data_IF_707361959137
#
_entry.id   IF_707361959137
#
_cell.length_a   1.000
_cell.length_b   1.000
_cell.length_c   1.000
_cell.angle_alpha   90.00
_cell.angle_beta   90.00
_cell.angle_gamma   90.00
#
_symmetry.space_group_name_H-M   'P 1'
#
loop_
_entity.id
_entity.type
_entity.pdbx_description
1 polymer ?
#
# COMPACT_ATOMS: atom_id res chain seq x y z
N UNK A 1 15.04 -9.39 -3.45
CA UNK A 1 13.58 -9.60 -2.69
C UNK A 1 13.04 -10.77 -3.96
N UNK A 2 12.71 -12.21 -3.23
CA UNK A 2 11.97 -12.31 -4.25
C UNK A 2 10.43 -12.60 -4.01
N UNK A 3 9.79 -12.32 -5.33
CA UNK A 3 8.05 -11.90 -5.19
C UNK A 3 7.74 -13.40 -4.86
N UNK A 4 6.82 -13.12 -3.87
CA UNK A 4 5.90 -14.45 -2.71
C UNK A 4 4.93 -14.72 -3.98
N UNK A 5 4.23 -16.48 -3.62
CA UNK A 5 3.31 -17.34 -4.68
C UNK A 5 1.93 -16.18 -4.42
N UNK A 6 1.54 -15.57 -3.57
CA UNK A 6 0.71 -14.82 -3.34
C UNK A 6 0.11 -13.75 -4.93
N UNK A 7 1.58 -13.33 -4.62
CA UNK A 7 1.03 -12.29 -6.17
C UNK A 7 1.14 -13.03 -7.38
N UNK A 8 0.94 -14.30 -7.53
CA UNK A 8 0.73 -15.50 -8.48
C UNK A 8 -0.54 -14.69 -9.60
N UNK A 9 -0.74 -14.75 -10.81
CA UNK A 9 -1.84 -14.76 -10.97
C UNK A 9 -2.71 -12.67 -11.25
N UNK A 10 -1.50 -12.11 -10.41
CA UNK A 10 -2.03 -11.13 -9.95
C UNK A 10 -1.18 -9.66 -10.41
N UNK A 11 -1.44 -9.62 -12.22
CA UNK A 11 -0.15 -8.82 -13.01
C UNK A 11 -0.31 -7.59 -12.77
N UNK A 12 -1.88 -6.55 -11.49
CA UNK A 12 -1.29 -5.03 -11.39
C UNK A 12 -0.36 -5.19 -10.04
N UNK A 13 -0.61 -6.35 -9.11
CA UNK A 13 -0.47 -6.51 -7.95
C UNK A 13 1.57 -6.84 -8.45
N UNK A 14 1.50 -7.69 -9.20
CA UNK A 14 2.91 -7.85 -9.73
C UNK A 14 3.66 -6.51 -10.27
N UNK A 15 2.98 -5.44 -10.99
CA UNK A 15 3.50 -4.60 -11.47
C UNK A 15 3.83 -3.42 -10.39
N UNK A 16 3.38 -2.95 -9.15
CA UNK A 16 3.16 -2.25 -8.45
C UNK A 16 4.60 -3.07 -7.21
N UNK A 17 4.52 -4.26 -7.22
CA UNK A 17 5.62 -4.86 -6.74
C UNK A 17 7.48 -4.92 -7.24
N UNK A 18 7.27 -4.73 -8.30
CA UNK A 18 8.01 -4.69 -8.77
C UNK A 18 8.79 -2.92 -9.10
N UNK A 19 7.70 -1.97 -9.51
CA UNK A 19 7.66 -0.51 -8.93
C UNK A 19 8.38 -0.10 -7.75
N UNK A 20 7.61 -0.75 -6.65
CA UNK A 20 7.86 -0.16 -5.37
C UNK A 20 9.59 -0.76 -4.64
N UNK A 21 9.47 -2.41 -5.15
CA UNK A 21 11.19 -2.63 -5.23
C UNK A 21 12.29 -1.53 -6.06
N UNK A 22 11.54 -1.50 -6.84
CA UNK A 22 12.48 -0.01 -7.75
C UNK A 22 13.32 0.97 -7.10
N UNK A 23 11.94 1.06 -6.71
CA UNK A 23 11.65 2.95 -5.82
C UNK A 23 12.81 2.90 -4.46
N UNK A 24 12.59 1.67 -3.65
CA UNK A 24 13.23 1.52 -2.82
C UNK A 24 14.35 0.75 -2.52
N UNK A 25 15.02 0.10 -3.73
CA UNK A 25 16.28 -0.44 -3.41
C UNK A 25 17.73 0.99 -3.39
N UNK A 26 18.73 0.13 -2.94
CA UNK A 26 19.17 1.32 -2.14
C UNK A 26 19.11 1.68 -0.59
N UNK A 27 17.77 1.97 -0.28
CA UNK A 27 17.33 2.51 0.84
C UNK A 27 17.58 1.14 2.20
N UNK A 28 17.57 0.08 1.75
CA UNK A 28 18.02 -0.83 2.85
C UNK A 28 17.07 -0.56 3.70
N UNK A 29 15.85 -0.67 3.86
CA UNK A 29 14.58 -0.15 4.52
C UNK A 29 13.61 -1.72 4.36
N UNK A 30 13.62 -2.10 3.49
CA UNK A 30 12.92 -3.63 2.95
C UNK A 30 13.87 -4.78 3.17
N UNK A 31 13.35 -5.75 4.14
CA UNK A 31 14.13 -6.92 3.84
C UNK A 31 13.14 -7.95 3.39
N UNK A 32 13.90 -9.60 3.91
CA UNK A 32 13.53 -10.73 3.32
C UNK A 32 12.00 -10.93 3.48
N UNK A 33 11.67 -10.21 5.21
CA UNK A 33 10.99 -10.48 6.31
C UNK A 33 9.24 -9.55 5.93
N UNK A 34 9.59 -8.94 5.03
CA UNK A 34 8.71 -7.88 4.35
C UNK A 34 8.06 -8.12 3.32
N UNK A 35 8.81 -9.46 2.65
CA UNK A 35 8.43 -9.51 1.67
C UNK A 35 6.67 -10.21 1.32
N UNK A 36 5.97 -10.66 2.28
CA UNK A 36 4.00 -11.14 2.40
C UNK A 36 3.62 -10.00 2.90
N UNK A 37 4.60 -9.13 3.35
CA UNK A 37 3.39 -7.45 3.83
C UNK A 37 3.40 -6.78 2.61
N UNK A 38 4.43 -6.76 1.83
CA UNK A 38 4.50 -5.88 0.69
C UNK A 38 3.95 -6.57 -0.35
N UNK A 39 3.69 -7.82 -0.31
CA UNK A 39 3.07 -8.54 -1.35
C UNK A 39 1.27 -8.60 -0.80
N UNK A 40 0.89 -8.50 0.13
CA UNK A 40 -0.24 -7.78 0.73
C UNK A 40 -1.22 -6.59 0.46
N UNK A 41 0.35 -5.91 0.33
CA UNK A 41 -0.24 -4.21 0.14
C UNK A 41 0.13 -4.10 -1.31
N UNK A 42 0.45 -4.71 -2.23
CA UNK A 42 0.60 -4.64 -3.58
C UNK A 42 -0.29 -4.96 -3.69
N UNK A 43 -0.83 -6.70 -3.83
CA UNK A 43 -2.44 -7.05 -4.14
C UNK A 43 -3.27 -5.96 -3.95
N UNK A 44 -3.70 -4.90 -2.06
CA UNK A 44 -4.19 -4.27 -2.04
C UNK A 44 -4.96 -2.96 -2.77
N UNK A 45 -3.29 -2.82 -3.34
CA UNK A 45 -3.55 -1.63 -4.03
C UNK A 45 -3.96 -2.18 -5.73
N UNK A 46 -3.87 -3.08 -5.97
CA UNK A 46 -4.52 -3.57 -7.38
C UNK A 46 -5.91 -3.95 -7.40
N UNK A 47 -6.43 -4.49 -5.96
CA UNK A 47 -7.70 -4.06 -5.90
C UNK A 47 -8.49 -2.62 -5.46
N UNK A 48 -7.73 -1.90 -4.80
CA UNK A 48 -8.16 -0.37 -4.75
C UNK A 48 -8.14 0.25 -6.64
N UNK A 49 -7.57 0.01 -7.31
CA UNK A 49 -7.67 0.01 -8.74
C UNK A 49 -8.63 0.10 -9.24
N UNK A 50 -9.10 -1.84 -9.06
CA UNK A 50 -10.99 -2.22 -9.21
C UNK A 50 -11.99 -1.62 -9.06
N UNK A 51 -11.66 -1.03 -7.84
CA UNK A 51 -12.97 -0.62 -6.88
C UNK A 51 -12.86 0.69 -7.65
N UNK A 52 -11.53 2.10 -7.83
CA UNK A 52 -11.87 3.18 -8.24
C UNK A 52 -12.70 2.69 -9.62
N UNK A 53 -11.98 1.57 -10.53
CA UNK A 53 -13.09 1.41 -11.75
C UNK A 53 -14.50 1.66 -12.22
N UNK A 54 -14.80 0.67 -10.82
CA UNK A 54 -16.14 -0.08 -10.87
C UNK A 54 -16.84 1.64 -10.13
N UNK A 55 -16.16 2.18 -9.09
CA UNK A 55 -16.88 3.08 -9.17
C UNK A 55 -17.38 4.12 -10.30
N UNK A 56 -16.16 4.55 -10.97
CA UNK A 56 -16.62 5.38 -12.80
C UNK A 56 -17.31 4.60 -13.28
N UNK A 57 -17.54 3.39 -13.32
CA UNK A 57 -18.53 2.79 -14.26
C UNK A 57 -19.73 3.09 -13.82
N UNK A 58 -20.24 2.86 -12.06
CA UNK A 58 -21.52 2.92 -12.00
C UNK A 58 -21.64 4.64 -11.94
N UNK A 59 -20.51 5.43 -11.99
CA UNK A 59 -21.01 7.03 -12.00
C UNK A 59 -21.68 7.39 -13.32
N UNK A 60 -20.86 7.16 -14.62
CA UNK A 60 -21.23 6.88 -15.85
C UNK A 60 -22.62 6.43 -15.72
N UNK A 61 -23.24 5.10 -15.45
CA UNK A 61 -24.30 4.55 -15.44
C UNK A 61 -25.62 5.51 -14.84
N UNK A 62 -25.25 6.08 -13.81
CA UNK A 62 -26.20 6.99 -12.91
C UNK A 62 -26.44 7.83 -13.98
N UNK A 63 -25.55 8.37 -14.42
CA UNK A 63 -25.36 10.15 -15.00
C UNK A 63 -25.95 9.71 -16.21
N UNK A 64 -26.28 8.44 -17.08
CA UNK A 64 -26.86 7.84 -18.67
C UNK A 64 -28.23 7.26 -17.62
N UNK A 65 -28.77 6.98 -16.87
CA UNK A 65 -30.04 6.60 -16.50
C UNK A 65 -30.97 7.30 -16.24
N UNK A 66 -32.07 7.46 -17.32
CA UNK A 66 -33.07 8.46 -17.31
C UNK A 66 -33.97 7.50 -15.73
N UNK A 67 -34.64 6.61 -15.71
CA UNK A 67 -35.87 6.12 -14.43
C UNK A 67 -35.15 6.39 -13.02
N UNK A 68 -35.67 7.47 -13.07
CA UNK A 68 -35.16 8.35 -11.32
C UNK A 68 -34.64 7.07 -10.31
N UNK A 69 -35.94 6.34 -10.44
CA UNK A 69 -35.71 4.63 -8.99
C UNK A 69 -34.82 4.01 -9.44
N UNK A 70 -34.22 3.79 -10.83
CA UNK A 70 -32.90 3.11 -11.12
C UNK A 70 -31.90 4.03 -10.99
N UNK A 71 -32.10 5.28 -10.88
CA UNK A 71 -30.72 5.69 -11.01
C UNK A 71 -30.61 6.02 -9.59
N UNK A 72 -31.43 5.99 -8.22
CA UNK A 72 -31.41 6.12 -7.04
C UNK A 72 -30.85 4.43 -6.35
N UNK A 73 -30.88 3.84 -7.39
CA UNK A 73 -30.47 2.76 -6.72
C UNK A 73 -28.76 2.80 -7.00
N UNK A 74 -28.50 2.85 -8.17
CA UNK A 74 -27.18 3.37 -8.55
C UNK A 74 -26.40 3.80 -7.71
N UNK A 75 -27.46 5.08 -7.74
CA UNK A 75 -26.62 6.27 -6.24
C UNK A 75 -25.97 5.43 -5.04
N UNK A 76 -27.40 4.50 -4.74
CA UNK A 76 -26.88 3.60 -2.99
C UNK A 76 -25.90 2.32 -3.24
N UNK A 77 -25.24 2.08 -4.60
CA UNK A 77 -24.49 1.17 -5.15
C UNK A 77 -22.98 1.86 -4.95
N UNK A 78 -23.16 3.23 -5.22
CA UNK A 78 -21.99 4.13 -5.14
C UNK A 78 -21.75 4.64 -4.46
N UNK A 79 -22.24 4.85 -3.44
CA UNK A 79 -22.19 5.21 -2.07
C UNK A 79 -21.45 3.77 -1.04
N UNK A 80 -22.31 2.69 -1.18
CA UNK A 80 -21.39 1.54 -0.97
C UNK A 80 -20.08 0.89 -1.69
N UNK A 81 -19.93 1.38 -2.50
CA UNK A 81 -18.46 1.41 -3.13
C UNK A 81 -17.42 2.24 -2.74
N UNK A 82 -18.14 3.77 -2.58
CA UNK A 82 -17.00 4.46 -1.73
C UNK A 82 -16.64 4.56 -0.49
N UNK A 83 -17.33 3.53 0.25
CA UNK A 83 -17.26 3.36 1.47
C UNK A 83 -16.16 2.52 1.31
N UNK A 84 -16.55 1.54 0.85
CA UNK A 84 -15.28 0.27 0.88
C UNK A 84 -13.89 0.75 0.28
N UNK A 85 -13.94 1.93 -0.70
CA UNK A 85 -12.18 2.42 -1.26
C UNK A 85 -12.07 3.53 0.29
N UNK A 86 -12.60 3.64 0.89
CA UNK A 86 -12.02 4.59 2.13
C UNK A 86 -11.78 3.88 2.89
N UNK A 87 -12.10 2.54 3.31
CA UNK A 87 -11.96 1.91 4.28
C UNK A 87 -9.99 0.89 3.37
N UNK A 88 -10.51 0.85 2.41
CA UNK A 88 -9.43 0.18 1.58
C UNK A 88 -8.10 1.23 2.14
N UNK A 89 -8.16 2.47 1.57
CA UNK A 89 -7.09 3.42 1.71
C UNK A 89 -6.56 3.15 3.05
N UNK A 90 -7.51 3.52 3.82
CA UNK A 90 -7.33 3.53 5.57
C UNK A 90 -5.80 2.41 5.82
N UNK A 91 -6.46 1.29 5.19
CA UNK A 91 -5.81 -0.04 5.63
C UNK A 91 -4.21 -0.03 4.75
N UNK A 92 -4.77 0.64 3.41
CA UNK A 92 -3.42 0.69 2.34
C UNK A 92 -2.34 1.54 3.25
N UNK A 93 -2.83 2.76 3.95
CA UNK A 93 -1.74 4.06 4.53
C UNK A 93 -1.39 3.16 5.53
N UNK A 94 -1.87 2.31 6.70
CA UNK A 94 -1.60 1.41 7.23
C UNK A 94 -0.11 0.75 6.96
N UNK A 95 -0.46 0.14 6.11
CA UNK A 95 0.70 -0.93 5.58
C UNK A 95 2.01 -0.11 5.23
N UNK A 96 1.49 0.57 4.47
CA UNK A 96 2.37 1.68 3.75
C UNK A 96 3.31 2.61 5.16
N UNK A 97 2.75 2.80 5.85
CA UNK A 97 3.42 3.27 7.27
C UNK A 97 4.26 2.05 8.05
N UNK A 98 4.10 1.15 8.01
CA UNK A 98 4.62 -0.31 8.49
C UNK A 98 5.67 -0.43 7.83
N UNK A 99 5.81 -0.54 6.19
CA UNK A 99 6.53 -1.06 5.35
C UNK A 99 7.46 0.25 5.54
N UNK A 100 7.56 1.70 5.56
CA UNK A 100 8.22 2.84 5.47
C UNK A 100 8.07 3.06 3.82
N UNK A 101 6.80 2.99 3.38
CA UNK A 101 6.89 3.41 2.39
C UNK A 101 6.25 4.76 1.96
N UNK A 102 5.98 5.58 3.39
CA UNK A 102 6.19 6.91 3.45
C UNK A 102 7.12 7.93 3.80
N UNK A 103 7.41 9.28 3.42
CA UNK A 103 8.85 9.92 4.22
C UNK A 103 8.83 9.70 5.62
N UNK A 104 7.51 10.52 6.48
CA UNK A 104 7.68 9.99 7.53
C UNK A 104 7.91 8.49 8.61
N UNK A 105 7.70 7.75 7.39
CA UNK A 105 7.47 5.91 8.13
C UNK A 105 9.35 5.33 8.18
N UNK A 106 9.79 6.27 6.63
CA UNK A 106 10.95 6.23 6.60
C UNK A 106 12.18 7.03 7.65
N UNK A 107 11.87 8.07 7.66
CA UNK A 107 12.51 8.96 8.82
C UNK A 107 12.82 8.35 10.45
N UNK A 108 11.36 7.70 10.80
CA UNK A 108 11.57 7.35 11.98
C UNK A 108 11.72 5.59 11.71
N UNK A 109 11.98 4.76 10.78
CA UNK A 109 12.92 3.79 10.73
C UNK A 109 14.35 3.93 10.77
N UNK A 110 14.47 5.03 9.81
CA UNK A 110 16.25 5.30 9.89
C UNK A 110 16.58 5.87 11.62
N UNK A 111 15.80 6.67 12.03
CA UNK A 111 16.11 6.48 13.95
C UNK A 111 16.32 6.00 13.95
N UNK A 112 15.57 4.50 14.09
CA UNK A 112 14.92 3.32 14.98
C UNK A 112 16.54 2.76 14.93
N UNK A 113 16.75 2.58 13.41
CA UNK A 113 18.09 1.85 13.35
C UNK A 113 19.65 2.53 13.49
N UNK A 114 19.19 4.17 13.64
CA UNK A 114 20.66 4.77 14.45
C UNK A 114 20.79 4.29 16.07
N UNK A 115 19.33 4.59 16.36
CA UNK A 115 19.67 4.00 17.97
C UNK A 115 20.23 2.60 18.02
N UNK A 116 19.57 1.92 17.39
CA UNK A 116 19.87 0.62 17.60
C UNK A 116 21.38 0.26 17.24
N UNK A 117 21.94 0.71 16.51
CA UNK A 117 23.38 0.55 16.02
C UNK A 117 24.25 1.29 17.22
N UNK A 118 23.79 2.40 17.71
CA UNK A 118 24.26 2.92 18.41
C UNK A 118 24.50 2.37 20.38
N UNK A 119 23.50 1.51 20.16
CA UNK A 119 23.16 0.64 21.55
C UNK A 119 24.03 -1.06 21.25
N UNK A 120 24.14 -1.40 19.91
CA UNK A 120 24.85 -2.49 19.73
C UNK A 120 26.33 -2.34 19.48
N UNK A 121 27.06 -0.84 19.84
CA UNK A 121 28.38 -0.75 20.35
C UNK A 121 28.59 -0.24 20.88
N UNK A 122 28.27 -0.12 22.12
CA UNK A 122 28.40 1.12 23.56
C UNK A 122 29.89 1.06 23.82
N UNK A 123 30.50 -0.21 23.43
CA UNK A 123 32.30 0.19 23.76
C UNK A 123 32.87 0.57 22.80
N UNK A 124 32.38 0.92 21.38
CA UNK A 124 33.41 1.90 20.49
C UNK A 124 32.60 3.10 20.81
N UNK A 125 31.73 3.50 21.12
CA UNK A 125 31.08 5.09 21.78
C UNK A 125 32.20 5.29 22.94
N UNK A 126 32.59 4.10 24.02
CA UNK A 126 33.16 4.98 25.08
C UNK A 126 34.84 4.79 24.45
N UNK A 127 35.35 4.47 23.59
CA UNK A 127 36.56 3.96 23.08
C UNK A 127 36.76 4.57 21.60
N UNK A 128 35.67 5.01 21.21
CA UNK A 128 35.96 6.33 19.87
C UNK A 128 36.10 7.05 19.52
N UNK A 129 37.44 7.06 18.89
CA UNK A 129 37.73 8.50 18.52
C UNK A 129 37.13 9.39 17.26
#
# INVERSE_FOLDING_TARGET
MKMPKSLSGDKVGQGYWRSILKRMEGLGILDELDAEMLAVYCSSLARKDSLSALCRGLIAQADAEPDLEMRFELIANIDSVLNRLQAHEKTLLSYANVLGLTPEARARLARKRAAAEAEADPDGDLFGD
#
